data_IF_654098893521
#
_entry.id   IF_654098893521
#
_cell.length_a   1.000
_cell.length_b   1.000
_cell.length_c   1.000
_cell.angle_alpha   90.00
_cell.angle_beta   90.00
_cell.angle_gamma   90.00
#
_symmetry.space_group_name_H-M   'P 1'
#
loop_
_entity.id
_entity.type
_entity.pdbx_description
1 polymer ?
#
# COMPACT_ATOMS: atom_id res chain seq x y z
N UNK A 1 -24.33 91.02 2.45
CA UNK A 1 -23.16 90.36 1.61
C UNK A 1 -23.37 88.93 2.28
N UNK A 2 -23.67 87.90 1.90
CA UNK A 2 -23.96 86.29 2.50
C UNK A 2 -23.41 85.72 1.36
N UNK A 3 -22.50 84.90 1.84
CA UNK A 3 -21.69 83.06 1.35
C UNK A 3 -22.35 82.47 1.42
N UNK A 4 -23.00 82.06 0.58
CA UNK A 4 -23.45 80.70 0.39
C UNK A 4 -22.35 79.73 -0.05
N UNK A 5 -22.19 78.63 0.94
CA UNK A 5 -21.74 77.61 0.77
C UNK A 5 -22.27 76.35 0.15
N UNK A 6 -21.67 75.73 -0.94
CA UNK A 6 -22.12 74.54 -1.70
C UNK A 6 -21.62 73.27 -1.07
N UNK A 7 -22.17 72.90 -0.18
CA UNK A 7 -21.63 71.11 -0.50
C UNK A 7 -22.12 70.45 -1.31
N UNK A 8 -20.80 69.83 -2.14
CA UNK A 8 -21.33 68.76 -2.84
C UNK A 8 -21.38 67.39 -1.86
N UNK A 9 -21.98 66.58 -2.47
CA UNK A 9 -22.74 65.55 -2.04
C UNK A 9 -21.49 64.61 -3.16
N UNK A 10 -20.72 63.98 -2.59
CA UNK A 10 -20.25 62.58 -3.43
C UNK A 10 -20.97 61.38 -2.93
N UNK A 11 -21.55 60.86 -4.33
CA UNK A 11 -21.89 59.18 -4.18
C UNK A 11 -20.93 58.45 -3.39
N UNK A 12 -21.52 57.41 -1.98
CA UNK A 12 -20.74 56.52 -1.50
C UNK A 12 -20.85 55.57 -2.84
N UNK A 13 -20.15 54.82 -3.57
CA UNK A 13 -20.22 54.11 -4.79
C UNK A 13 -19.67 52.60 -3.62
N UNK A 14 -20.63 51.66 -2.93
CA UNK A 14 -20.64 50.46 -2.65
C UNK A 14 -19.91 49.67 -3.10
N UNK A 15 -18.47 49.29 -3.07
CA UNK A 15 -17.84 48.18 -3.61
C UNK A 15 -18.46 46.85 -3.09
N UNK A 16 -18.97 46.36 -3.65
CA UNK A 16 -19.59 44.34 -3.01
C UNK A 16 -17.90 44.00 -3.09
N UNK A 17 -17.58 43.74 -2.46
CA UNK A 17 -16.59 42.60 -2.09
C UNK A 17 -17.36 41.71 -2.11
N UNK A 18 -17.30 40.95 -3.34
CA UNK A 18 -17.74 39.26 -3.77
C UNK A 18 -16.31 38.50 -3.28
N UNK A 19 -16.31 38.08 -2.35
CA UNK A 19 -15.68 37.16 -1.62
C UNK A 19 -16.02 35.48 -2.27
N UNK A 20 -15.55 35.76 -3.15
CA UNK A 20 -15.44 34.28 -4.18
C UNK A 20 -15.09 32.98 -2.72
N UNK A 21 -15.61 32.02 -2.26
CA UNK A 21 -15.30 31.57 -2.04
C UNK A 21 -14.28 30.83 -3.00
N UNK A 22 -13.03 30.73 -3.32
CA UNK A 22 -12.29 30.08 -4.02
C UNK A 22 -12.31 29.04 -3.01
N UNK A 23 -12.55 27.78 -3.36
CA UNK A 23 -12.51 26.64 -3.14
C UNK A 23 -11.21 25.90 -3.08
N UNK A 24 -11.02 26.10 -2.28
CA UNK A 24 -9.20 25.46 -1.82
C UNK A 24 -8.79 24.16 -2.74
N UNK A 25 -8.43 24.61 -3.73
CA UNK A 25 -8.01 23.20 -4.82
C UNK A 25 -7.38 22.05 -4.01
N UNK A 26 -8.25 20.69 -3.66
CA UNK A 26 -7.88 19.89 -3.25
C UNK A 26 -6.62 18.72 -3.67
N UNK A 27 -5.78 18.92 -2.71
CA UNK A 27 -4.67 17.71 -3.45
C UNK A 27 -4.69 17.25 -2.73
N UNK A 28 -3.73 15.71 -2.95
CA UNK A 28 -3.56 14.70 -2.17
C UNK A 28 -1.99 14.35 -2.80
N UNK A 29 -0.98 13.72 -1.87
CA UNK A 29 0.51 13.48 -1.75
C UNK A 29 0.22 11.50 -1.61
N UNK A 30 0.12 11.12 -2.32
CA UNK A 30 -0.06 9.11 -2.65
C UNK A 30 1.59 9.07 -3.18
N UNK A 31 1.72 7.84 -1.86
CA UNK A 31 2.90 7.13 -2.38
C UNK A 31 2.38 6.36 -2.66
N UNK A 32 3.92 4.98 -3.01
CA UNK A 32 3.67 3.44 -3.42
C UNK A 32 4.97 2.59 -3.63
N UNK A 33 5.31 1.74 -3.41
CA UNK A 33 6.39 0.92 -3.28
C UNK A 33 6.65 0.14 -4.59
N UNK A 34 7.51 -0.48 -5.28
CA UNK A 34 7.36 -1.37 -5.77
C UNK A 34 6.78 -2.90 -5.83
N UNK A 35 5.52 -3.13 -6.07
CA UNK A 35 4.78 -3.82 -5.78
C UNK A 35 3.92 -4.24 -6.98
N UNK A 36 3.99 -6.03 -7.46
CA UNK A 36 2.72 -5.71 -8.46
C UNK A 36 1.51 -5.07 -8.26
N UNK A 37 0.76 -5.50 -7.45
CA UNK A 37 -0.52 -4.73 -7.07
C UNK A 37 -0.89 -3.48 -6.76
N UNK A 38 0.37 -2.92 -6.84
CA UNK A 38 -0.21 -1.14 -7.07
C UNK A 38 0.33 -0.39 -8.65
N UNK A 39 0.66 -1.37 -9.32
CA UNK A 39 1.07 -1.03 -10.89
C UNK A 39 -0.42 -0.37 -11.80
N UNK A 40 -1.18 -0.92 -10.94
CA UNK A 40 -2.89 0.08 -11.59
C UNK A 40 -2.51 1.72 -11.48
N UNK A 41 -1.89 1.81 -10.41
CA UNK A 41 -1.53 3.48 -10.44
C UNK A 41 -0.57 3.75 -10.87
N UNK A 42 0.42 3.00 -11.49
CA UNK A 42 1.50 3.46 -12.64
C UNK A 42 0.60 4.12 -13.82
N UNK A 43 -0.11 2.87 -14.01
CA UNK A 43 -0.81 3.04 -15.45
C UNK A 43 -1.86 4.12 -15.30
N UNK A 44 -2.32 4.12 -14.48
CA UNK A 44 -3.11 5.37 -14.13
C UNK A 44 -2.62 6.43 -14.24
N UNK A 45 -1.28 6.42 -13.96
CA UNK A 45 -0.39 8.12 -13.77
C UNK A 45 0.25 8.16 -15.55
N UNK A 46 0.38 7.20 -16.09
CA UNK A 46 0.75 7.07 -17.65
C UNK A 46 -0.09 7.60 -18.42
N UNK A 47 -1.19 7.09 -18.38
CA UNK A 47 -2.87 7.33 -19.09
C UNK A 47 -3.17 8.82 -18.43
N UNK A 48 -2.45 9.67 -18.17
CA UNK A 48 -3.66 10.47 -17.15
C UNK A 48 -4.88 10.81 -16.13
N UNK A 49 -4.83 9.41 -16.02
CA UNK A 49 -5.95 8.97 -15.46
C UNK A 49 -5.99 9.55 -13.88
N UNK A 50 -5.07 9.87 -13.25
CA UNK A 50 -5.29 10.26 -11.85
C UNK A 50 -6.00 12.00 -11.86
N UNK A 51 -6.70 12.39 -11.03
CA UNK A 51 -7.00 14.20 -11.08
C UNK A 51 -4.90 14.98 -11.49
N UNK A 52 -5.53 15.78 -11.41
CA UNK A 52 -4.28 16.97 -11.81
C UNK A 52 -3.81 17.14 -10.34
N UNK A 53 -4.42 17.37 -9.26
CA UNK A 53 -4.14 17.52 -8.05
C UNK A 53 -3.84 16.57 -7.43
N UNK A 54 -3.71 15.28 -7.86
CA UNK A 54 -3.01 14.14 -7.47
C UNK A 54 -1.60 14.00 -7.31
N UNK A 55 -0.55 14.06 -6.37
CA UNK A 55 0.68 13.73 -6.94
C UNK A 55 0.80 11.93 -6.45
N UNK A 56 1.35 11.26 -7.45
CA UNK A 56 1.70 9.98 -7.23
C UNK A 56 3.46 9.91 -7.12
N UNK A 57 4.07 9.51 -5.52
CA UNK A 57 5.59 9.08 -5.66
C UNK A 57 5.79 7.63 -5.66
N UNK A 58 6.89 6.82 -6.17
CA UNK A 58 7.21 5.80 -6.00
C UNK A 58 8.39 5.92 -5.09
N UNK A 59 8.57 5.26 -4.04
CA UNK A 59 9.32 4.83 -3.16
C UNK A 59 10.01 3.78 -2.99
N UNK A 60 11.09 2.97 -2.34
CA UNK A 60 11.94 2.75 -2.31
C UNK A 60 11.15 1.11 -2.13
N UNK A 61 10.77 1.65 -0.56
CA UNK A 61 9.99 0.91 0.49
C UNK A 61 8.91 1.63 1.17
N UNK A 62 8.29 0.45 1.91
CA UNK A 62 6.76 1.04 2.89
C UNK A 62 7.17 1.60 4.11
N UNK A 63 8.40 1.32 4.86
CA UNK A 63 9.08 2.17 5.67
C UNK A 63 8.88 3.70 5.00
N UNK A 64 9.81 3.93 4.16
CA UNK A 64 9.98 5.46 3.58
C UNK A 64 8.52 6.43 3.73
N UNK A 65 7.12 5.57 3.00
CA UNK A 65 5.61 5.88 3.11
C UNK A 65 5.38 5.67 4.08
N UNK A 66 5.39 5.41 5.59
CA UNK A 66 5.06 5.43 6.83
C UNK A 66 5.82 6.33 7.54
N UNK A 67 7.45 6.92 7.12
CA UNK A 67 7.92 8.06 7.56
C UNK A 67 7.51 9.44 7.17
N UNK A 68 7.02 8.82 5.61
CA UNK A 68 6.36 10.40 4.66
C UNK A 68 4.62 10.32 5.44
N UNK A 69 4.35 9.61 5.86
CA UNK A 69 3.07 9.53 6.53
C UNK A 69 2.68 10.50 8.03
N UNK A 70 4.16 9.70 8.68
CA UNK A 70 4.40 10.48 9.77
C UNK A 70 4.64 11.73 10.18
N UNK A 71 5.40 12.50 9.13
CA UNK A 71 6.00 13.56 9.18
C UNK A 71 5.11 14.48 8.68
N UNK A 72 4.01 14.25 7.56
CA UNK A 72 3.00 14.93 7.02
C UNK A 72 3.11 15.31 5.99
N UNK A 73 4.28 14.85 5.06
CA UNK A 73 4.70 14.70 3.40
C UNK A 73 3.75 14.34 3.02
N UNK A 74 3.47 13.09 3.37
CA UNK A 74 1.86 12.31 2.57
C UNK A 74 1.06 12.62 2.96
N UNK A 75 -0.83 12.16 2.37
CA UNK A 75 -1.66 12.10 2.61
C UNK A 75 -2.32 10.75 2.54
N UNK A 76 -2.05 9.75 1.71
CA UNK A 76 -1.97 8.73 1.71
C UNK A 76 -0.66 7.60 1.23
N UNK A 77 -0.78 6.29 1.16
CA UNK A 77 -0.13 5.41 1.13
C UNK A 77 -0.81 3.98 0.72
N UNK A 78 0.04 3.18 -0.37
CA UNK A 78 -0.45 1.58 -0.66
C UNK A 78 0.53 1.24 0.30
N UNK A 79 0.40 0.56 1.09
CA UNK A 79 0.29 -0.23 2.50
C UNK A 79 0.20 -1.81 2.12
N UNK A 80 0.21 -2.65 3.04
CA UNK A 80 -0.02 -3.88 3.86
C UNK A 80 -1.20 -3.70 4.90
N UNK A 81 -1.79 -4.37 5.35
CA UNK A 81 -2.80 -4.32 6.23
C UNK A 81 -2.17 -4.06 7.66
N UNK A 82 -0.98 -5.18 7.74
CA UNK A 82 -0.11 -5.43 9.09
C UNK A 82 0.74 -4.29 9.16
N UNK A 83 0.81 -3.35 8.14
CA UNK A 83 1.91 -1.96 8.37
C UNK A 83 0.71 -0.91 8.88
N UNK A 84 -0.57 -1.02 8.07
CA UNK A 84 -1.14 -0.15 8.70
C UNK A 84 -1.46 0.25 10.19
N UNK A 85 -2.49 -1.75 10.45
CA UNK A 85 -2.60 -2.13 12.02
C UNK A 85 -1.07 -1.81 12.95
N UNK A 86 0.13 -1.89 12.50
CA UNK A 86 1.18 -1.03 13.49
C UNK A 86 1.65 0.20 13.43
N UNK A 87 1.34 0.76 12.42
CA UNK A 87 1.05 2.54 11.74
C UNK A 87 0.31 2.95 12.84
N UNK A 88 -1.14 2.49 13.41
CA UNK A 88 -2.41 2.90 14.22
C UNK A 88 -1.96 2.49 15.51
N UNK A 89 -1.41 1.28 15.79
CA UNK A 89 -0.95 0.93 17.49
C UNK A 89 0.19 1.71 17.65
N UNK A 90 1.29 2.75 16.86
CA UNK A 90 2.04 3.61 16.88
C UNK A 90 1.66 5.02 17.11
N UNK A 91 0.13 5.15 17.23
CA UNK A 91 -0.43 6.53 16.81
C UNK A 91 -0.97 7.27 15.46
N UNK A 92 -0.59 6.46 14.61
CA UNK A 92 -0.59 7.39 13.29
C UNK A 92 -2.16 6.80 12.77
N UNK A 93 -2.97 7.86 12.96
CA UNK A 93 -4.45 7.69 12.85
C UNK A 93 -4.68 7.43 11.21
N UNK A 94 -4.46 6.42 10.32
CA UNK A 94 -4.75 5.94 9.56
C UNK A 94 -6.20 5.34 8.81
N UNK A 95 -6.85 5.34 7.79
CA UNK A 95 -8.12 4.60 7.34
C UNK A 95 -7.95 3.46 5.62
N UNK A 96 -8.18 2.86 6.06
CA UNK A 96 -8.16 1.88 5.10
C UNK A 96 -9.65 2.56 4.15
N UNK A 97 -9.04 2.74 3.24
CA UNK A 97 -10.42 3.29 1.95
C UNK A 97 -10.27 2.33 0.21
N UNK A 98 -9.54 1.47 0.05
CA UNK A 98 -9.62 0.46 -1.02
C UNK A 98 -8.52 -0.53 -0.39
N UNK A 99 -8.82 -1.97 -1.04
CA UNK A 99 -7.79 -3.09 -1.13
C UNK A 99 -7.16 -2.95 -2.66
N UNK A 100 -5.79 -2.89 -2.37
CA UNK A 100 -5.51 -2.95 -4.24
C UNK A 100 -5.66 -4.85 -4.63
N UNK A 101 -5.23 -5.32 -3.92
CA UNK A 101 -4.68 -6.87 -4.14
C UNK A 101 -5.25 -7.55 -2.92
N UNK A 102 -5.25 -9.23 -2.95
CA UNK A 102 -4.39 -9.89 -2.29
C UNK A 102 -3.55 -10.88 -2.26
N UNK A 103 -2.52 -11.26 -1.89
CA UNK A 103 -1.44 -11.71 -2.08
C UNK A 103 -1.82 -13.15 -1.76
N UNK A 104 -1.68 -13.64 -2.81
CA UNK A 104 -1.96 -15.34 -2.68
C UNK A 104 -0.79 -15.98 -4.10
N UNK A 105 0.33 -16.27 -3.53
CA UNK A 105 2.08 -16.59 -4.03
C UNK A 105 2.81 -15.86 -4.62
N UNK A 106 2.40 -14.42 -3.82
CA UNK A 106 3.23 -12.95 -4.47
C UNK A 106 4.09 -12.56 -3.23
N UNK A 107 4.12 -13.05 -2.06
CA UNK A 107 4.71 -13.32 -0.84
C UNK A 107 4.92 -14.68 -0.66
N UNK A 108 6.66 -14.88 -0.73
CA UNK A 108 7.19 -16.26 -0.54
C UNK A 108 8.65 -16.23 0.76
N UNK A 109 8.78 -17.45 1.02
CA UNK A 109 9.79 -17.73 1.69
C UNK A 109 10.48 -18.28 0.80
N UNK A 110 11.50 -18.29 0.64
CA UNK A 110 12.89 -18.90 -0.34
C UNK A 110 14.19 -19.46 -0.02
N UNK A 111 14.59 -20.69 -0.39
CA UNK A 111 15.68 -20.98 0.55
C UNK A 111 16.63 -21.79 -0.48
N UNK A 112 18.12 -21.85 -0.23
CA UNK A 112 18.75 -22.76 -0.08
C UNK A 112 18.30 -24.39 -0.44
N UNK A 113 18.78 -25.31 -1.55
CA UNK A 113 18.04 -26.50 -1.73
C UNK A 113 18.29 -27.21 -0.92
N UNK A 114 19.24 -27.60 0.25
CA UNK A 114 19.11 -27.97 1.41
C UNK A 114 18.51 -27.91 1.74
N UNK A 115 17.62 -26.86 2.09
CA UNK A 115 16.65 -26.47 3.33
C UNK A 115 15.55 -27.29 2.65
N UNK A 116 15.25 -28.53 2.64
CA UNK A 116 13.94 -29.15 2.20
C UNK A 116 12.50 -29.08 2.78
N UNK A 117 12.54 -28.42 4.46
CA UNK A 117 11.11 -28.49 4.80
C UNK A 117 11.38 -26.74 5.88
N UNK A 118 10.27 -26.67 6.40
CA UNK A 118 10.12 -25.28 7.29
C UNK A 118 11.24 -26.03 8.36
N UNK A 119 10.90 -26.85 9.05
CA UNK A 119 11.88 -27.56 10.45
C UNK A 119 13.40 -27.56 10.38
N UNK A 120 13.53 -27.22 8.60
CA UNK A 120 15.39 -26.77 8.49
C UNK A 120 15.51 -25.52 8.64
N UNK A 121 14.72 -24.24 8.82
CA UNK A 121 15.13 -22.88 8.95
C UNK A 121 15.65 -22.69 10.54
N UNK A 122 15.46 -24.02 11.17
CA UNK A 122 16.22 -24.22 12.42
C UNK A 122 17.53 -23.91 12.50
N UNK A 123 18.38 -22.80 13.09
CA UNK A 123 19.88 -22.32 12.46
C UNK A 123 20.35 -21.51 11.62
N UNK A 124 19.44 -21.27 10.83
CA UNK A 124 20.12 -20.84 9.77
C UNK A 124 19.26 -18.99 9.62
N UNK A 125 20.42 -18.11 8.98
CA UNK A 125 19.78 -17.03 8.61
C UNK A 125 19.35 -17.00 8.00
N UNK A 126 18.44 -15.95 7.80
CA UNK A 126 17.01 -15.56 7.10
C UNK A 126 16.88 -13.90 6.75
N UNK A 127 16.98 -13.81 6.19
CA UNK A 127 17.02 -12.01 5.41
C UNK A 127 15.65 -11.79 5.26
N UNK A 128 15.26 -10.62 6.19
CA UNK A 128 14.04 -10.22 5.67
C UNK A 128 13.60 -8.75 6.44
N UNK A 129 12.51 -7.86 5.77
CA UNK A 129 12.34 -6.82 5.86
C UNK A 129 11.62 -7.11 7.79
N UNK A 130 12.50 -6.04 8.40
CA UNK A 130 11.39 -6.25 9.77
C UNK A 130 10.53 -4.75 9.73
N UNK A 131 9.96 -5.34 10.89
CA UNK A 131 8.51 -3.94 10.71
C UNK A 131 7.76 -3.90 9.52
N UNK A 132 7.47 -4.88 8.92
CA UNK A 132 6.17 -5.14 7.94
C UNK A 132 6.08 -6.10 7.30
N UNK A 133 5.32 -6.37 6.19
CA UNK A 133 4.37 -7.80 5.70
C UNK A 133 5.83 -9.32 5.67
N UNK A 134 7.04 -8.79 5.66
CA UNK A 134 7.85 -9.99 5.55
C UNK A 134 8.24 -10.46 6.90
N UNK A 135 8.29 -9.54 7.98
CA UNK A 135 8.17 -10.32 9.71
C UNK A 135 7.10 -10.74 9.90
N UNK A 136 6.03 -10.14 9.68
CA UNK A 136 4.78 -10.81 9.59
C UNK A 136 4.68 -12.43 9.53
N UNK A 137 4.97 -12.43 8.43
CA UNK A 137 5.18 -14.22 7.05
C UNK A 137 6.03 -14.51 7.74
N UNK A 138 7.18 -14.25 8.28
CA UNK A 138 8.29 -15.12 8.76
C UNK A 138 7.45 -15.52 10.39
N UNK A 139 6.85 -14.81 10.95
CA UNK A 139 6.34 -15.49 12.34
C UNK A 139 5.41 -16.44 12.12
N UNK A 140 4.50 -16.34 11.00
CA UNK A 140 3.73 -17.43 10.40
C UNK A 140 3.77 -18.85 10.46
N UNK A 141 5.48 -18.76 9.37
CA UNK A 141 6.10 -19.54 9.03
C UNK A 141 6.71 -20.21 10.31
N UNK A 142 7.67 -19.73 11.14
CA UNK A 142 8.39 -20.19 12.08
C UNK A 142 7.08 -20.71 13.17
N UNK A 143 5.82 -20.45 13.63
CA UNK A 143 4.60 -21.08 14.10
C UNK A 143 4.29 -21.97 13.18
N UNK A 144 4.47 -22.18 12.44
CA UNK A 144 3.85 -23.25 11.56
C UNK A 144 5.22 -24.43 11.51
N UNK A 145 6.51 -24.29 12.10
CA UNK A 145 7.55 -25.54 11.54
C UNK A 145 7.65 -25.36 13.00
N UNK A 146 6.88 -24.98 14.37
CA UNK A 146 7.36 -25.30 15.66
C UNK A 146 8.26 -24.32 16.70
N UNK A 147 8.89 -23.73 15.36
CA UNK A 147 10.16 -22.98 15.83
C UNK A 147 9.97 -21.24 16.87
N UNK A 148 10.43 -21.00 17.51
CA UNK A 148 10.86 -19.53 17.60
C UNK A 148 11.92 -18.52 16.78
N UNK A 149 11.62 -17.40 17.37
CA UNK A 149 12.84 -16.61 16.69
C UNK A 149 13.79 -17.02 17.20
N UNK A 150 14.57 -16.93 18.33
CA UNK A 150 15.33 -17.92 18.40
C UNK A 150 16.31 -18.72 18.06
N UNK A 151 15.20 -19.82 17.63
CA UNK A 151 15.76 -20.48 16.54
C UNK A 151 16.48 -20.22 15.42
N UNK A 152 16.24 -19.27 15.10
CA UNK A 152 16.81 -18.33 13.51
C UNK A 152 17.68 -17.29 13.67
N UNK A 153 18.50 -17.20 13.22
CA UNK A 153 19.29 -15.91 12.67
C UNK A 153 18.57 -14.68 11.48
N UNK A 154 18.10 -13.86 11.85
CA UNK A 154 17.11 -12.82 11.09
C UNK A 154 18.53 -11.54 10.91
N UNK A 155 18.46 -11.64 9.46
CA UNK A 155 19.58 -10.50 9.18
C UNK A 155 18.16 -9.71 8.49
N UNK A 156 18.36 -8.58 8.66
CA UNK A 156 17.34 -7.46 8.50
C UNK A 156 17.73 -6.63 7.10
N UNK A 157 16.80 -7.39 6.31
CA UNK A 157 17.75 -6.01 5.05
C UNK A 157 16.17 -5.69 4.40
N UNK A 158 16.53 -4.89 3.67
CA UNK A 158 15.29 -4.12 2.48
C UNK A 158 15.10 -5.07 1.52
N UNK A 159 14.18 -5.37 1.14
CA UNK A 159 13.89 -6.23 -0.25
C UNK A 159 14.47 -6.20 -1.26
N UNK A 160 14.89 -4.68 -1.42
CA UNK A 160 15.73 -4.22 -3.09
C UNK A 160 17.10 -4.94 -2.35
N UNK A 161 17.57 -5.07 -1.30
CA UNK A 161 18.44 -5.56 -0.57
C UNK A 161 18.97 -7.39 -0.85
N UNK A 162 17.20 -8.12 -1.03
CA UNK A 162 17.68 -9.44 -0.81
C UNK A 162 18.26 -9.95 -1.95
N UNK A 163 18.02 -9.92 -3.30
CA UNK A 163 19.10 -10.58 -4.14
C UNK A 163 20.42 -10.57 -4.29
N UNK A 164 21.26 -9.37 -3.32
CA UNK A 164 22.85 -8.94 -2.80
C UNK A 164 22.94 -9.98 -1.78
N UNK A 165 22.36 -10.29 -0.25
CA UNK A 165 22.54 -10.47 0.11
C UNK A 165 22.43 -12.34 0.13
N UNK A 166 21.57 -12.96 -1.08
CA UNK A 166 21.23 -14.22 -1.22
C UNK A 166 22.85 -14.14 -1.78
N UNK A 167 23.43 -13.50 -3.03
CA UNK A 167 23.99 -13.91 -3.91
C UNK A 167 25.47 -13.56 -3.47
N UNK A 168 25.50 -13.14 -1.95
CA UNK A 168 26.76 -13.33 -1.10
C UNK A 168 27.52 -14.18 -0.71
N UNK A 169 26.65 -14.96 -0.49
CA UNK A 169 25.73 -16.03 0.38
C UNK A 169 25.83 -15.74 2.55
N UNK A 170 24.96 -14.27 2.10
CA UNK A 170 25.32 -13.67 3.96
C UNK A 170 23.92 -14.40 4.15
N UNK A 171 22.91 -14.82 3.66
CA UNK A 171 21.77 -15.64 3.97
C UNK A 171 21.67 -16.94 3.31
N UNK A 172 21.06 -18.00 3.94
CA UNK A 172 20.31 -18.98 3.89
C UNK A 172 19.24 -19.77 3.30
N UNK A 173 18.07 -18.25 3.69
CA UNK A 173 16.75 -18.17 3.02
C UNK A 173 16.24 -16.72 3.16
N UNK A 174 15.39 -16.52 2.62
CA UNK A 174 14.78 -15.05 2.28
C UNK A 174 13.35 -15.00 2.21
N UNK A 175 13.29 -14.42 3.30
CA UNK A 175 11.28 -13.67 3.28
C UNK A 175 11.16 -12.76 2.17
N UNK A 176 10.55 -12.88 0.78
CA UNK A 176 10.45 -11.67 -0.23
C UNK A 176 9.28 -11.65 -0.47
N UNK A 177 9.14 -10.90 -1.58
CA UNK A 177 7.80 -10.77 -2.62
C UNK A 177 8.55 -10.72 -4.25
N UNK A 178 7.49 -10.73 -4.98
CA UNK A 178 7.35 -10.43 -6.32
C UNK A 178 7.82 -8.87 -6.74
N UNK A 179 8.22 -8.45 -7.37
CA UNK A 179 9.50 -9.37 -8.11
C UNK A 179 10.93 -10.18 -7.89
N UNK A 180 11.41 -9.34 -6.61
CA UNK A 180 12.57 -10.01 -6.05
C UNK A 180 12.19 -12.15 -5.77
N UNK A 181 11.77 -12.16 -5.83
CA UNK A 181 11.37 -13.38 -5.08
C UNK A 181 11.32 -14.30 -6.64
N UNK A 182 11.42 -13.52 -8.12
CA UNK A 182 11.37 -14.25 -9.27
C UNK A 182 13.09 -14.32 -9.40
N UNK A 183 13.15 -13.76 -9.31
CA UNK A 183 14.89 -12.65 -9.14
C UNK A 183 15.85 -13.80 -8.40
N UNK A 184 15.33 -14.50 -7.26
CA UNK A 184 15.99 -15.13 -6.38
C UNK A 184 15.70 -16.55 -6.56
N UNK A 185 14.98 -16.87 -7.10
CA UNK A 185 14.23 -18.23 -8.23
C UNK A 185 15.43 -18.47 -9.32
N UNK A 186 15.51 -17.71 -10.16
CA UNK A 186 16.57 -17.19 -10.95
C UNK A 186 18.00 -17.32 -10.81
N UNK A 187 18.11 -17.12 -9.42
CA UNK A 187 19.46 -17.05 -8.40
C UNK A 187 19.63 -18.40 -7.95
N UNK A 188 18.66 -19.51 -8.76
CA UNK A 188 18.63 -20.68 -7.60
C UNK A 188 18.46 -21.08 -6.43
N UNK A 189 17.39 -19.93 -5.80
CA UNK A 189 16.48 -20.46 -4.78
C UNK A 189 15.86 -21.06 -5.17
N UNK A 190 15.27 -21.73 -4.24
CA UNK A 190 13.75 -22.79 -4.15
C UNK A 190 12.98 -21.76 -2.99
N UNK A 191 11.39 -21.88 -3.53
CA UNK A 191 10.51 -21.87 -2.81
C UNK A 191 10.12 -22.94 -1.88
N UNK A 192 10.38 -21.88 -0.66
CA UNK A 192 10.04 -23.07 0.24
C UNK A 192 7.93 -23.19 0.65
N UNK A 193 7.63 -22.15 0.50
CA UNK A 193 6.30 -21.59 1.25
C UNK A 193 5.83 -20.01 0.51
N UNK A 194 4.71 -20.15 0.86
CA UNK A 194 4.11 -18.89 0.03
C UNK A 194 2.76 -18.55 0.66
N UNK A 195 2.11 -17.25 0.52
CA UNK A 195 1.17 -16.59 1.00
C UNK A 195 -0.20 -17.70 0.52
N UNK A 196 -0.47 -18.26 -0.68
CA UNK A 196 -1.14 -19.25 -0.69
C UNK A 196 -1.48 -19.96 0.57
N UNK A 197 -0.36 -20.56 1.28
CA UNK A 197 -0.73 -21.51 2.48
C UNK A 197 -1.23 -20.42 3.56
N UNK A 198 -1.19 -19.24 3.50
CA UNK A 198 -2.18 -18.38 4.41
C UNK A 198 -3.09 -17.68 3.91
N UNK A 199 -3.97 -18.10 3.77
CA UNK A 199 -5.19 -17.29 2.76
C UNK A 199 -5.89 -15.91 3.17
N UNK A 200 -6.13 -15.30 2.54
CA UNK A 200 -6.87 -13.84 3.19
C UNK A 200 -5.94 -13.34 4.63
N UNK A 201 -4.82 -13.26 4.53
CA UNK A 201 -3.86 -12.18 5.80
C UNK A 201 -2.78 -11.49 5.24
N UNK A 202 -2.26 -11.56 3.90
CA UNK A 202 -1.98 -10.27 3.21
C UNK A 202 -2.86 -9.22 2.15
N UNK A 203 -3.07 -8.04 2.86
CA UNK A 203 -4.09 -7.26 2.19
C UNK A 203 -3.13 -6.36 1.53
N UNK A 204 -3.44 -5.73 0.41
CA UNK A 204 -2.06 -4.61 0.01
C UNK A 204 -3.60 -3.82 -0.03
N UNK A 205 -3.75 -2.23 0.47
CA UNK A 205 -4.46 -1.24 1.05
C UNK A 205 -4.20 0.07 0.36
N UNK A 206 -5.48 0.93 0.11
CA UNK A 206 -4.83 2.13 0.31
C UNK A 206 -5.34 2.91 1.57
N UNK A 207 -4.32 3.47 2.35
CA UNK A 207 -4.40 4.07 3.68
C UNK A 207 -4.25 5.56 3.69
N UNK A 208 -5.26 6.22 4.24
CA UNK A 208 -5.20 8.00 4.17
C UNK A 208 -5.28 8.25 5.50
N UNK A 209 -4.50 9.35 5.80
CA UNK A 209 -4.30 10.09 7.36
C UNK A 209 -5.97 10.60 7.23
N UNK A 210 -6.56 10.09 8.18
CA UNK A 210 -7.62 10.53 9.02
C UNK A 210 -8.40 11.87 9.16
N UNK A 211 -7.38 12.86 8.94
CA UNK A 211 -7.59 13.74 9.41
C UNK A 211 -7.57 14.54 7.84
N UNK A 212 -7.29 13.72 7.27
CA UNK A 212 -7.21 14.53 5.60
C UNK A 212 -8.11 13.65 4.60
N UNK A 213 -8.93 13.38 5.20
CA UNK A 213 -10.25 12.52 4.42
C UNK A 213 -10.94 13.52 3.68
N UNK A 214 -11.79 14.36 4.58
CA UNK A 214 -12.94 15.41 4.58
C UNK A 214 -12.43 16.56 3.56
N UNK A 215 -10.88 16.71 3.84
CA UNK A 215 -10.20 17.71 2.74
C UNK A 215 -9.89 17.12 1.35
N UNK A 216 -9.61 15.92 1.16
CA UNK A 216 -9.37 15.26 -0.20
C UNK A 216 -10.58 14.57 -1.17
N UNK A 217 -11.43 14.48 -0.43
CA UNK A 217 -12.80 13.67 -0.80
C UNK A 217 -12.58 13.59 -2.19
N UNK A 218 -12.94 14.61 -2.64
CA UNK A 218 -13.48 14.48 -4.25
C UNK A 218 -11.96 14.08 -5.31
N UNK A 219 -10.52 13.88 -4.76
CA UNK A 219 -9.64 13.95 -5.07
C UNK A 219 -9.23 12.52 -4.88
N UNK A 220 -9.63 11.93 -3.73
CA UNK A 220 -8.96 10.92 -3.69
C UNK A 220 -9.97 9.70 -3.97
N UNK A 221 -11.27 10.35 -4.71
CA UNK A 221 -12.04 9.66 -4.72
C UNK A 221 -11.94 9.34 -6.86
N UNK A 222 -11.14 10.78 -7.34
CA UNK A 222 -10.42 10.75 -8.41
C UNK A 222 -9.24 9.56 -8.62
N UNK A 223 -8.56 9.57 -7.37
CA UNK A 223 -7.75 8.92 -7.62
C UNK A 223 -7.63 7.19 -7.49
N UNK A 224 -8.79 7.07 -6.75
CA UNK A 224 -9.10 5.10 -6.75
C UNK A 224 -9.50 4.67 -8.02
N UNK A 225 -10.44 6.10 -8.46
CA UNK A 225 -10.85 5.65 -9.87
C UNK A 225 -10.11 5.43 -11.06
N UNK A 226 -8.79 6.17 -11.04
CA UNK A 226 -7.49 6.40 -11.77
C UNK A 226 -7.34 4.36 -11.13
N UNK A 227 -6.86 4.15 -10.35
CA UNK A 227 -6.82 2.72 -9.92
C UNK A 227 -7.50 1.86 -10.74
N UNK A 228 -9.15 1.85 -10.28
CA UNK A 228 -9.87 1.03 -11.67
C UNK A 228 -9.47 1.18 -12.77
N UNK A 229 -9.42 2.12 -13.67
CA UNK A 229 -9.45 2.40 -15.16
C UNK A 229 -7.83 1.60 -15.42
N UNK A 230 -6.93 1.88 -14.42
CA UNK A 230 -5.75 1.09 -14.79
C UNK A 230 -5.95 -0.18 -14.32
N UNK A 231 -6.15 -0.86 -13.23
CA UNK A 231 -6.45 -2.11 -13.37
C UNK A 231 -7.64 -2.69 -14.73
N UNK A 232 -8.48 -2.08 -14.98
CA UNK A 232 -9.15 -2.47 -16.17
C UNK A 232 -8.27 -2.73 -17.29
N UNK A 233 -7.64 -1.86 -17.41
CA UNK A 233 -5.92 -1.67 -18.82
C UNK A 233 -5.49 -3.07 -18.55
N UNK A 234 -4.76 -3.18 -17.12
CA UNK A 234 -4.12 -4.59 -17.31
C UNK A 234 -5.02 -5.96 -17.34
N UNK A 235 -6.49 -5.94 -17.41
CA UNK A 235 -7.43 -6.87 -17.74
C UNK A 235 -7.74 -6.99 -19.14
N UNK A 236 -7.47 -5.80 -19.98
CA UNK A 236 -8.37 -5.87 -21.20
C UNK A 236 -7.45 -5.19 -22.38
N UNK A 237 -6.26 -4.91 -21.75
CA UNK A 237 -5.22 -4.71 -22.98
C UNK A 237 -3.76 -5.12 -22.60
N UNK A 238 -3.53 -6.78 -21.81
CA UNK A 238 -2.76 -7.07 -20.86
C UNK A 238 -1.17 -6.72 -21.17
N UNK A 239 -0.82 -7.45 -22.72
CA UNK A 239 0.25 -6.91 -23.54
C UNK A 239 0.95 -5.74 -23.75
N UNK A 240 0.30 -4.11 -23.91
CA UNK A 240 0.66 -3.19 -23.50
C UNK A 240 0.96 -2.79 -21.92
N UNK A 241 -0.19 -3.75 -20.94
CA UNK A 241 0.17 -2.75 -19.46
C UNK A 241 1.26 -3.67 -19.13
N UNK A 242 1.51 -5.01 -19.24
CA UNK A 242 2.57 -5.82 -19.06
C UNK A 242 4.38 -5.03 -19.86
N UNK A 243 4.03 -4.88 -20.94
CA UNK A 243 5.22 -3.95 -21.42
C UNK A 243 5.67 -2.58 -20.34
N UNK A 244 4.76 -1.84 -20.39
CA UNK A 244 4.87 -0.49 -19.58
C UNK A 244 5.43 -0.91 -18.28
N UNK A 245 5.07 -1.78 -16.87
CA UNK A 245 5.40 -1.92 -16.40
C UNK A 245 6.65 -2.49 -16.08
N UNK A 246 7.28 -3.52 -16.98
CA UNK A 246 8.18 -4.34 -17.30
C UNK A 246 9.10 -3.75 -17.29
N UNK A 247 9.39 -2.41 -18.63
CA UNK A 247 9.67 -1.28 -18.56
C UNK A 247 10.50 -0.19 -16.98
N UNK A 248 9.28 -0.28 -16.76
CA UNK A 248 9.63 1.01 -15.24
C UNK A 248 9.89 -0.06 -13.82
N UNK A 249 9.77 -0.91 -14.13
CA UNK A 249 10.46 -2.13 -13.12
C UNK A 249 11.83 -2.64 -13.37
N UNK A 250 11.93 -2.58 -14.44
CA UNK A 250 13.42 -2.78 -15.02
C UNK A 250 13.25 -4.45 -15.29
N UNK A 251 12.59 -5.29 -15.26
CA UNK A 251 12.71 -6.73 -15.44
C UNK A 251 11.68 -7.21 -16.86
N UNK A 252 11.90 -8.56 -16.72
CA UNK A 252 11.14 -9.31 -18.01
C UNK A 252 9.72 -8.96 -17.96
N UNK A 253 8.74 -9.07 -18.81
CA UNK A 253 7.80 -9.16 -19.11
C UNK A 253 7.10 -10.96 -18.95
N UNK A 254 7.93 -11.55 -18.76
CA UNK A 254 8.03 -12.64 -18.00
C UNK A 254 7.81 -13.04 -16.53
N UNK A 255 8.82 -11.99 -15.92
CA UNK A 255 8.41 -11.67 -14.64
C UNK A 255 7.02 -11.20 -13.92
N UNK A 256 6.71 -9.91 -15.02
CA UNK A 256 5.41 -9.49 -14.51
C UNK A 256 4.53 -10.27 -14.56
N UNK A 257 4.09 -11.06 -15.44
CA UNK A 257 3.01 -11.87 -15.84
C UNK A 257 3.10 -13.19 -14.62
N UNK A 258 4.20 -13.42 -13.84
CA UNK A 258 4.36 -14.01 -12.89
C UNK A 258 4.03 -13.37 -11.62
N UNK A 259 4.71 -12.63 -11.00
CA UNK A 259 3.53 -11.49 -10.37
C UNK A 259 2.71 -11.12 -10.36
N UNK A 260 1.95 -11.00 -11.48
CA UNK A 260 0.54 -10.87 -11.63
C UNK A 260 -0.19 -12.08 -11.03
N UNK A 261 0.05 -13.28 -11.03
CA UNK A 261 -0.12 -14.49 -11.20
C UNK A 261 -0.07 -14.91 -9.31
N UNK A 262 0.67 -13.95 -8.64
CA UNK A 262 0.77 -13.98 -7.75
C UNK A 262 -0.60 -13.19 -6.42
N UNK A 263 -0.98 -12.46 -7.18
CA UNK A 263 -1.87 -11.99 -6.24
C UNK A 263 -3.73 -11.84 -7.02
N UNK A 264 -4.54 -11.67 -5.95
CA UNK A 264 -6.02 -11.68 -6.39
C UNK A 264 -6.54 -9.69 -6.95
N UNK A 265 -6.50 -9.72 -7.84
CA UNK A 265 -6.84 -7.99 -7.99
C UNK A 265 -7.60 -8.21 -8.13
N UNK A 266 -9.07 -7.40 -6.90
CA UNK A 266 -10.26 -7.03 -6.70
C UNK A 266 -10.76 -5.96 -8.16
N UNK A 267 -12.12 -5.75 -8.43
CA UNK A 267 -12.76 -4.80 -9.30
C UNK A 267 -13.39 -3.88 -7.81
N UNK A 268 -14.01 -2.87 -8.54
CA UNK A 268 -15.15 -2.12 -7.62
C UNK A 268 -15.35 -2.85 -7.05
N UNK A 269 -16.39 -3.89 -7.39
CA UNK A 269 -17.23 -4.57 -6.65
C UNK A 269 -17.02 -5.26 -5.59
N UNK A 270 -16.22 -6.15 -5.84
CA UNK A 270 -15.04 -6.76 -4.73
C UNK A 270 -14.69 -5.89 -3.79
N UNK A 271 -14.30 -4.79 -4.13
CA UNK A 271 -13.91 -3.16 -2.77
C UNK A 271 -15.08 -3.36 -2.25
N UNK A 272 -16.27 -3.34 -2.64
CA UNK A 272 -17.45 -2.94 -1.54
C UNK A 272 -17.29 -3.91 -0.81
N UNK A 273 -17.46 -5.01 -1.13
CA UNK A 273 -17.48 -6.47 -0.30
C UNK A 273 -16.69 -6.28 0.62
N UNK A 274 -15.28 -5.91 0.04
CA UNK A 274 -13.84 -6.09 1.41
C UNK A 274 -14.15 -4.99 2.61
N UNK A 275 -14.42 -3.63 1.92
CA UNK A 275 -14.67 -3.01 2.90
C UNK A 275 -16.24 -2.51 3.74
N UNK A 276 -16.87 -3.62 3.76
CA UNK A 276 -17.96 -4.25 4.24
C UNK A 276 -17.35 -4.97 5.42
N UNK A 277 -18.45 -4.17 6.88
CA UNK A 277 -18.03 -4.57 8.45
C UNK A 277 -17.87 -6.16 8.59
N UNK A 278 -18.49 -7.25 7.72
CA UNK A 278 -18.29 -8.60 7.69
C UNK A 278 -17.41 -9.11 6.56
N UNK A 279 -16.48 -8.76 6.25
CA UNK A 279 -15.75 -9.15 5.21
C UNK A 279 -14.82 -9.79 5.88
N UNK A 280 -13.93 -10.08 4.68
CA UNK A 280 -12.31 -11.05 5.36
C UNK A 280 -11.29 -10.27 5.27
N UNK A 281 -11.34 -8.98 5.11
CA UNK A 281 -10.59 -7.57 5.43
C UNK A 281 -10.78 -7.77 7.10
N UNK A 282 -11.95 -7.42 7.86
CA UNK A 282 -12.39 -7.27 9.11
C UNK A 282 -11.85 -8.23 9.46
N UNK A 283 -11.90 -9.38 9.47
CA UNK A 283 -11.62 -10.75 9.77
C UNK A 283 -10.11 -10.75 9.97
N UNK A 284 -9.00 -10.44 9.01
CA UNK A 284 -8.22 -10.22 9.03
C UNK A 284 -7.41 -9.40 9.92
N UNK A 285 -8.39 -7.83 9.71
CA UNK A 285 -7.80 -6.99 11.19
C UNK A 285 -7.96 -7.66 12.41
N UNK A 286 -8.83 -8.16 12.97
CA UNK A 286 -9.23 -9.28 14.23
C UNK A 286 -8.26 -9.91 14.59
N UNK A 287 -7.95 -10.60 13.60
CA UNK A 287 -6.82 -11.60 14.07
C UNK A 287 -5.70 -11.18 14.24
N UNK A 288 -5.02 -9.90 13.38
CA UNK A 288 -3.57 -9.30 13.63
C UNK A 288 -3.56 -8.55 14.10
N UNK A 289 -4.36 -7.74 14.68
CA UNK A 289 -4.09 -6.67 15.44
C UNK A 289 -3.54 -6.94 16.62
N UNK A 290 -4.13 -8.07 17.27
CA UNK A 290 -3.99 -8.53 18.98
C UNK A 290 -2.38 -9.49 18.70
N UNK A 291 -2.25 -9.92 17.45
CA UNK A 291 -0.67 -10.31 17.11
C UNK A 291 0.38 -9.25 16.76
N UNK A 292 0.21 -8.81 16.22
CA UNK A 292 2.14 -7.68 16.35
C UNK A 292 1.70 -6.97 16.87
N UNK A 293 2.61 -6.52 17.37
CA UNK A 293 3.63 -5.67 18.58
C UNK A 293 3.25 -4.42 18.49
N UNK A 294 2.56 -4.14 19.19
CA UNK A 294 2.63 -2.49 20.09
C UNK A 294 3.46 -1.57 20.37
N UNK A 295 3.83 -0.87 19.80
CA UNK A 295 4.94 -0.03 20.58
C UNK A 295 4.72 0.85 22.06
N UNK A 296 3.49 0.86 22.03
CA UNK A 296 3.23 1.32 22.95
C UNK A 296 2.17 0.72 24.16
N UNK A 297 1.78 -0.38 24.02
CA UNK A 297 1.21 -1.70 25.39
C UNK A 297 -0.26 -0.92 24.94
N UNK A 298 -0.62 -0.05 23.97
CA UNK A 298 -2.11 0.98 24.04
C UNK A 298 -3.09 0.02 23.32
N UNK A 299 -4.43 -0.40 23.43
CA UNK A 299 -5.04 -0.78 22.74
C UNK A 299 -5.17 0.45 21.50
N UNK A 300 -5.67 -0.06 20.40
CA UNK A 300 -5.80 0.99 19.56
C UNK A 300 -6.86 2.30 20.16
N UNK A 301 -7.16 3.28 19.70
CA UNK A 301 -7.57 4.69 20.07
C UNK A 301 -8.82 4.36 19.43
N UNK A 302 -9.02 3.40 18.32
CA UNK A 302 -10.53 3.50 18.05
C UNK A 302 -11.13 2.13 17.63
N UNK A 303 -12.28 1.70 17.80
CA UNK A 303 -12.88 0.77 17.70
C UNK A 303 -12.54 -0.02 15.73
N UNK A 304 -12.59 -1.19 15.61
CA UNK A 304 -11.89 -1.97 14.18
C UNK A 304 -12.59 -1.21 13.19
N UNK A 305 -13.90 -0.96 13.26
CA UNK A 305 -14.72 -0.46 13.03
C UNK A 305 -14.61 1.08 12.05
N UNK A 306 -13.93 1.77 13.05
CA UNK A 306 -13.48 3.48 12.17
C UNK A 306 -12.14 2.97 11.33
N UNK A 307 -11.66 2.02 11.48
CA UNK A 307 -10.34 1.80 10.72
C UNK A 307 -10.48 1.49 9.20
N UNK A 308 -11.78 1.38 8.04
CA UNK A 308 -12.01 1.22 7.03
C UNK A 308 -13.22 1.76 6.77
N UNK A 309 -13.47 1.72 5.95
CA UNK A 309 -14.33 2.66 5.08
C UNK A 309 -14.82 3.05 3.27
N UNK A 310 -15.94 2.80 3.01
CA UNK A 310 -16.44 2.71 1.47
C UNK A 310 -16.71 3.79 0.86
N UNK A 311 -16.73 4.72 1.91
CA UNK A 311 -17.30 6.26 1.04
C UNK A 311 -16.62 6.91 0.31
N UNK A 312 -15.14 6.58 -0.21
CA UNK A 312 -14.27 7.04 -1.12
C UNK A 312 -14.27 6.22 -2.40
N UNK A 313 -14.85 4.99 -2.25
CA UNK A 313 -15.30 4.00 -4.07
C UNK A 313 -15.98 5.03 -4.48
N UNK A 314 -15.45 4.87 -6.07
CA UNK A 314 -16.72 5.69 -6.96
C UNK A 314 -18.17 4.91 -7.23
N UNK A 315 -18.93 6.08 -7.59
CA UNK A 315 -20.30 5.17 -7.84
C UNK A 315 -20.43 4.47 -8.98
N UNK A 316 -19.31 5.04 -10.25
CA UNK A 316 -19.05 4.36 -11.63
C UNK A 316 -17.81 4.72 -11.92
N UNK A 317 -17.14 3.80 -12.77
CA UNK A 317 -15.81 3.74 -13.46
C UNK A 317 -15.68 4.63 -14.17
N UNK A 318 -17.07 5.20 -15.07
CA UNK A 318 -16.82 6.10 -16.53
C UNK A 318 -18.15 7.35 -16.36
N UNK A 319 -17.55 8.31 -15.56
CA UNK A 319 -18.18 9.50 -15.42
C UNK A 319 -17.00 10.60 -15.59
#
# INVERSE_FOLDING_TARGET
MQRRTFMKLLPLTGVSLVSGCAGREQTIRVAYHPWIGYESLLLASQFDWLPPTASLTRLAAASESLAGLRNGELDAAALTLDEVIRARQSGLDLVVVMVFNVSSGGDVVMAREEIGSLADLAGKRIAVELGGVGEMLLEQVLSRAELDWDDVTTVNRAVDQHLAAWNTGEVDAVVSYEPVATQLREAGARRLIDSRDFPDMIFDVLAVRRERLTAVDDVLTGVIRGHFRGLRHLQTNRQDAVYRIADVQQVSERTVNWSIAGVLLPGLEANRSYLSRDSRLFDAVRYLAPRLPSANGAPPHSAIEDWVTDAYLPRELYR
#
